data_IF_556108727817
#
_entry.id   IF_556108727817
#
_cell.length_a   1.000
_cell.length_b   1.000
_cell.length_c   1.000
_cell.angle_alpha   90.00
_cell.angle_beta   90.00
_cell.angle_gamma   90.00
#
_symmetry.space_group_name_H-M   'P 1'
#
loop_
_entity.id
_entity.type
_entity.pdbx_description
1 polymer ?
#
# COMPACT_ATOMS: atom_id res chain seq x y z
N UNK A 1 11.86 -27.56 -16.25
CA UNK A 1 10.67 -27.44 -16.80
C UNK A 1 9.35 -27.30 -15.43
N UNK A 2 9.77 -26.92 -14.56
CA UNK A 2 9.14 -26.49 -12.80
C UNK A 2 8.33 -25.09 -13.26
N UNK A 3 8.10 -24.68 -14.54
CA UNK A 3 7.41 -23.35 -14.83
C UNK A 3 6.25 -23.22 -15.00
N UNK A 4 5.54 -24.61 -15.61
CA UNK A 4 4.23 -24.96 -15.96
C UNK A 4 3.07 -25.58 -15.33
N UNK A 5 3.57 -25.31 -13.94
CA UNK A 5 2.62 -25.63 -13.13
C UNK A 5 1.86 -24.54 -12.01
N UNK A 6 2.68 -23.20 -11.87
CA UNK A 6 1.76 -22.60 -12.02
C UNK A 6 1.12 -21.32 -12.15
N UNK A 7 0.84 -21.81 -13.53
CA UNK A 7 0.18 -20.87 -14.82
C UNK A 7 0.17 -19.61 -14.44
N UNK A 8 0.84 -18.68 -15.74
CA UNK A 8 1.12 -17.17 -15.82
C UNK A 8 -0.15 -16.69 -16.68
N UNK A 9 -0.10 -15.50 -14.90
CA UNK A 9 -1.34 -14.52 -15.52
C UNK A 9 -0.64 -13.31 -15.31
N UNK A 10 -0.79 -11.84 -16.26
CA UNK A 10 -1.21 -10.73 -17.07
C UNK A 10 -1.88 -10.08 -16.27
N UNK A 11 -1.93 -8.92 -15.94
CA UNK A 11 -2.86 -7.91 -15.22
C UNK A 11 -2.63 -6.48 -16.08
N UNK A 12 -3.97 -5.68 -16.15
CA UNK A 12 -4.21 -4.06 -16.65
C UNK A 12 -4.81 -3.85 -15.54
N UNK A 13 -4.13 -2.39 -15.45
CA UNK A 13 -4.94 -1.57 -14.41
C UNK A 13 -5.63 -0.59 -14.49
N UNK A 14 -6.90 -0.23 -14.51
CA UNK A 14 -7.88 0.79 -15.15
C UNK A 14 -7.85 1.86 -13.75
N UNK A 15 -7.36 2.85 -13.47
CA UNK A 15 -7.08 3.77 -12.50
C UNK A 15 -8.34 4.81 -12.50
N UNK A 16 -9.38 4.92 -13.62
CA UNK A 16 -10.35 5.52 -13.07
C UNK A 16 -11.37 4.67 -12.90
N UNK A 17 -11.45 3.32 -13.26
CA UNK A 17 -12.68 2.85 -12.56
C UNK A 17 -12.27 2.05 -11.17
N UNK A 18 -10.87 2.23 -10.96
CA UNK A 18 -10.32 1.52 -9.90
C UNK A 18 -10.13 -0.19 -9.90
N UNK A 19 -9.99 -0.70 -10.88
CA UNK A 19 -10.57 -2.02 -11.58
C UNK A 19 -8.91 -2.91 -11.65
N UNK A 20 -8.51 -3.75 -11.55
CA UNK A 20 -7.51 -4.75 -11.84
C UNK A 20 -7.77 -5.88 -12.80
N UNK A 21 -7.73 -6.11 -14.28
CA UNK A 21 -7.75 -7.12 -15.05
C UNK A 21 -7.42 -8.26 -15.32
N UNK A 22 -7.23 -9.49 -14.52
CA UNK A 22 -6.15 -10.48 -14.73
C UNK A 22 -6.74 -11.17 -15.81
N UNK A 23 -5.70 -11.30 -16.44
CA UNK A 23 -5.63 -12.62 -17.73
C UNK A 23 -4.41 -13.14 -17.85
N UNK A 24 -5.29 -14.88 -17.79
CA UNK A 24 -4.42 -15.71 -17.19
C UNK A 24 -4.17 -16.84 -18.74
N UNK A 25 -2.86 -16.82 -18.95
CA UNK A 25 -2.35 -17.59 -20.35
C UNK A 25 -1.93 -18.75 -19.86
N UNK A 26 -2.26 -20.26 -20.88
CA UNK A 26 -1.18 -21.10 -20.37
C UNK A 26 -1.15 -22.18 -19.34
N UNK A 27 -2.94 -22.35 -18.97
CA UNK A 27 -3.41 -23.38 -17.76
C UNK A 27 -4.31 -24.91 -18.40
N UNK A 28 -4.40 -25.49 -18.43
CA UNK A 28 -4.98 -26.95 -18.79
C UNK A 28 -6.37 -26.82 -18.79
N UNK A 29 -7.29 -27.08 -19.88
CA UNK A 29 -8.27 -27.06 -20.62
C UNK A 29 -9.75 -26.98 -19.82
N UNK A 30 -9.43 -27.38 -18.06
CA UNK A 30 -10.38 -28.37 -17.02
C UNK A 30 -10.50 -27.89 -16.31
N UNK A 31 -9.33 -26.82 -15.83
CA UNK A 31 -9.31 -26.70 -13.82
C UNK A 31 -9.39 -25.11 -13.73
N UNK A 32 -9.77 -24.97 -12.42
CA UNK A 32 -10.65 -23.18 -12.31
C UNK A 32 -9.17 -22.95 -11.58
N UNK A 33 -9.54 -21.48 -11.99
CA UNK A 33 -7.95 -20.58 -11.93
C UNK A 33 -8.44 -19.36 -11.00
N UNK A 34 -7.63 -19.64 -9.28
CA UNK A 34 -8.41 -18.42 -8.22
C UNK A 34 -7.70 -17.82 -8.51
N UNK A 35 -8.25 -16.38 -8.26
CA UNK A 35 -7.26 -14.60 -8.32
C UNK A 35 -7.98 -13.89 -7.01
N UNK A 36 -7.40 -13.42 -6.33
CA UNK A 36 -7.64 -12.35 -5.22
C UNK A 36 -6.55 -11.34 -5.30
N UNK A 37 -7.17 -10.52 -4.82
CA UNK A 37 -6.67 -9.21 -4.19
C UNK A 37 -6.32 -9.46 -2.86
N UNK A 38 -5.24 -9.18 -2.16
CA UNK A 38 -4.28 -9.46 -0.92
C UNK A 38 -3.75 -7.96 -0.56
N UNK A 39 -3.43 -7.80 0.61
CA UNK A 39 -2.14 -7.30 1.43
C UNK A 39 -0.83 -7.92 1.74
N UNK A 40 0.12 -7.23 1.43
CA UNK A 40 1.58 -7.78 1.16
C UNK A 40 2.15 -7.36 2.41
N UNK A 41 2.11 -8.38 2.94
CA UNK A 41 3.19 -8.02 4.76
C UNK A 41 4.14 -8.86 4.68
N UNK A 42 3.83 -9.84 5.99
CA UNK A 42 4.53 -11.40 6.00
C UNK A 42 3.69 -12.18 5.18
N UNK A 43 2.65 -12.35 4.94
CA UNK A 43 1.82 -12.88 4.05
C UNK A 43 0.75 -12.13 3.44
N UNK A 44 -0.15 -12.91 2.32
CA UNK A 44 -0.62 -11.89 1.79
C UNK A 44 -2.08 -12.07 2.53
N UNK A 45 -2.71 -11.23 3.20
CA UNK A 45 -3.62 -10.53 3.56
C UNK A 45 -5.04 -10.51 3.06
N UNK A 46 -6.40 -11.42 3.14
CA UNK A 46 -7.29 -11.09 2.14
C UNK A 46 -8.18 -9.85 2.63
N UNK A 47 -8.29 -8.94 1.02
CA UNK A 47 -9.00 -8.07 1.15
C UNK A 47 -10.56 -8.36 0.67
N UNK A 48 -10.98 -9.83 0.40
CA UNK A 48 -12.59 -9.80 0.02
C UNK A 48 -12.82 -9.81 -1.25
N UNK A 49 -11.42 -9.32 -1.92
CA UNK A 49 -11.75 -8.91 -3.53
C UNK A 49 -11.64 -10.32 -4.01
N UNK A 50 -12.29 -11.42 -4.58
CA UNK A 50 -12.26 -12.57 -4.63
C UNK A 50 -12.42 -13.23 -6.30
N UNK A 51 -12.30 -13.74 -7.17
CA UNK A 51 -12.48 -14.80 -8.42
C UNK A 51 -12.25 -15.37 -8.43
N UNK A 52 -13.01 -16.47 -9.67
CA UNK A 52 -12.80 -17.59 -9.77
C UNK A 52 -12.91 -17.30 -11.52
N UNK A 53 -11.77 -18.00 -12.62
CA UNK A 53 -12.03 -18.02 -14.15
C UNK A 53 -12.22 -19.81 -14.31
N UNK A 54 -13.18 -19.85 -14.77
CA UNK A 54 -13.59 -21.23 -15.47
C UNK A 54 -12.27 -21.92 -16.49
N UNK A 55 -12.06 -23.16 -15.97
CA UNK A 55 -11.16 -23.34 -17.06
C UNK A 55 -11.86 -23.80 -18.82
N UNK A 56 -13.22 -23.98 -18.81
CA UNK A 56 -14.47 -23.98 -19.69
C UNK A 56 -14.82 -22.90 -20.38
N UNK A 57 -14.04 -21.64 -19.97
CA UNK A 57 -14.67 -20.52 -19.97
C UNK A 57 -13.77 -19.83 -21.40
N UNK A 58 -14.36 -19.31 -22.70
CA UNK A 58 -13.38 -18.68 -23.72
C UNK A 58 -12.97 -17.84 -23.46
N UNK A 59 -13.56 -16.45 -22.31
CA UNK A 59 -12.70 -15.42 -21.61
C UNK A 59 -12.22 -15.81 -20.26
N UNK A 60 -10.68 -15.74 -20.93
CA UNK A 60 -10.05 -16.25 -19.33
C UNK A 60 -9.27 -14.88 -18.77
N UNK A 61 -10.38 -14.03 -18.41
CA UNK A 61 -10.35 -12.88 -17.99
C UNK A 61 -10.89 -12.60 -17.10
N UNK A 62 -11.42 -11.68 -15.12
CA UNK A 62 -11.14 -11.62 -14.19
C UNK A 62 -11.32 -10.02 -14.40
N UNK A 63 -12.02 -9.22 -14.26
CA UNK A 63 -11.87 -7.94 -13.05
C UNK A 63 -12.26 -7.84 -11.35
N UNK A 64 -10.99 -7.08 -11.15
CA UNK A 64 -11.03 -6.92 -9.51
C UNK A 64 -11.02 -5.85 -9.44
N UNK A 65 -12.80 -5.32 -8.34
CA UNK A 65 -12.27 -3.95 -7.79
C UNK A 65 -11.04 -3.71 -6.68
N UNK A 66 -10.37 -2.03 -6.37
CA UNK A 66 -10.02 -2.07 -5.18
C UNK A 66 -10.37 -1.02 -4.60
N UNK A 67 -10.24 -0.31 -3.05
CA UNK A 67 -10.51 0.63 -2.72
C UNK A 67 -9.33 2.10 -2.77
N UNK A 68 -8.44 1.27 -2.33
CA UNK A 68 -7.06 1.93 -2.31
C UNK A 68 -6.01 2.05 -3.20
N UNK A 69 -5.43 2.94 -3.92
CA UNK A 69 -3.78 2.51 -4.08
C UNK A 69 -3.14 2.25 -3.26
N UNK A 70 -2.48 1.53 -3.06
CA UNK A 70 -1.40 0.75 -1.85
C UNK A 70 -0.36 -0.02 -2.22
N UNK A 71 1.14 0.42 -1.83
CA UNK A 71 1.96 -0.44 -2.87
C UNK A 71 1.97 -1.89 -2.11
N UNK A 72 1.24 -1.95 -0.82
CA UNK A 72 1.15 -3.68 -0.76
C UNK A 72 0.25 -4.45 -1.25
N UNK A 73 -0.91 -3.90 -2.04
CA UNK A 73 -1.67 -4.29 -3.06
C UNK A 73 -1.06 -5.53 -3.78
N UNK A 74 -1.70 -6.42 -4.07
CA UNK A 74 -1.07 -7.34 -4.94
C UNK A 74 -1.83 -8.31 -5.22
N UNK A 75 -1.80 -8.85 -6.37
CA UNK A 75 -2.94 -9.59 -7.04
C UNK A 75 -2.24 -11.45 -6.60
N UNK A 76 -2.96 -11.94 -6.14
CA UNK A 76 -2.81 -13.31 -5.84
C UNK A 76 -3.38 -14.62 -6.32
N UNK A 77 -2.32 -15.71 -7.24
CA UNK A 77 -3.59 -16.53 -8.39
C UNK A 77 -2.91 -17.72 -7.79
N UNK A 78 -4.04 -18.30 -8.15
CA UNK A 78 -3.23 -20.12 -8.23
C UNK A 78 -4.61 -20.89 -9.05
N UNK A 79 -3.98 -22.19 -9.52
CA UNK A 79 -5.02 -22.94 -9.85
C UNK A 79 -5.88 -23.96 -8.44
N UNK A 80 -6.97 -24.05 -8.72
CA UNK A 80 -8.19 -25.04 -7.91
C UNK A 80 -7.75 -26.57 -7.89
N UNK A 81 -6.06 -27.20 -7.79
CA UNK A 81 -5.31 -28.06 -7.19
C UNK A 81 -5.18 -28.30 -6.12
N UNK A 82 -4.88 -29.21 -5.09
CA UNK A 82 -4.55 -29.56 -3.89
C UNK A 82 -2.55 -29.11 -4.38
N UNK A 83 -2.36 -28.10 -3.28
CA UNK A 83 -1.36 -27.90 -2.80
C UNK A 83 -0.36 -26.79 -4.67
N UNK A 84 -1.57 -26.35 -5.28
CA UNK A 84 -1.16 -25.61 -5.94
C UNK A 84 -0.41 -24.33 -5.28
N UNK A 85 0.85 -24.36 -5.96
CA UNK A 85 1.70 -23.20 -6.26
C UNK A 85 1.07 -21.76 -6.07
N UNK A 86 1.12 -20.58 -5.21
CA UNK A 86 0.47 -19.10 -5.52
C UNK A 86 1.21 -18.29 -6.22
N UNK A 87 1.33 -17.82 -6.99
CA UNK A 87 1.76 -16.47 -8.09
C UNK A 87 1.45 -15.13 -7.25
N UNK A 88 2.40 -14.66 -7.06
CA UNK A 88 1.76 -13.07 -6.68
C UNK A 88 2.20 -12.11 -7.14
N UNK A 89 1.45 -10.83 -7.50
CA UNK A 89 2.32 -9.87 -8.46
C UNK A 89 1.73 -8.33 -7.69
N UNK A 90 2.59 -7.38 -7.41
CA UNK A 90 2.48 -5.59 -7.09
C UNK A 90 2.01 -5.13 -7.85
N UNK A 91 0.92 -4.81 -8.63
CA UNK A 91 1.35 -3.68 -9.62
C UNK A 91 1.78 -2.08 -9.36
N UNK A 92 1.04 -1.80 -7.43
CA UNK A 92 1.37 -0.69 -7.14
C UNK A 92 2.09 -0.17 -6.18
N UNK A 93 3.71 -1.35 -6.25
CA UNK A 93 4.60 -0.97 -5.11
C UNK A 93 5.30 0.26 -5.54
N UNK A 94 4.87 0.94 -6.36
CA UNK A 94 5.86 2.15 -6.13
C UNK A 94 5.05 3.69 -6.09
N UNK A 95 3.53 2.95 -5.76
CA UNK A 95 2.87 4.19 -5.53
C UNK A 95 2.69 4.42 -3.77
N UNK A 96 3.34 5.19 -3.39
CA UNK A 96 3.48 5.51 -1.96
C UNK A 96 2.82 6.32 -1.74
N UNK A 97 1.72 7.82 -2.42
CA UNK A 97 0.84 8.76 -1.97
C UNK A 97 0.36 8.59 -0.66
N UNK A 98 -0.86 7.40 -0.67
CA UNK A 98 -1.43 7.27 0.05
C UNK A 98 -1.06 6.62 1.74
N UNK A 99 0.33 6.41 1.60
CA UNK A 99 0.74 5.63 2.95
C UNK A 99 0.81 7.24 4.04
N UNK A 100 1.53 8.57 3.07
CA UNK A 100 1.78 10.06 3.95
C UNK A 100 0.32 10.38 4.34
N UNK A 101 -0.80 10.10 4.14
CA UNK A 101 -2.05 10.75 5.25
C UNK A 101 -2.49 10.27 5.92
N UNK A 102 -1.81 9.35 6.62
CA UNK A 102 -2.12 8.84 7.71
C UNK A 102 -1.94 9.16 9.12
N UNK A 103 -2.16 10.64 9.18
CA UNK A 103 -1.41 11.15 10.44
C UNK A 103 -2.60 10.96 11.54
N UNK A 104 -2.78 10.86 12.88
CA UNK A 104 -3.43 10.75 13.76
C UNK A 104 -2.63 11.53 14.91
N UNK A 105 -3.44 12.58 15.68
CA UNK A 105 -2.92 13.37 16.76
C UNK A 105 -4.04 13.17 18.11
N UNK A 106 -3.59 12.50 19.15
CA UNK A 106 -4.07 12.68 19.79
C UNK A 106 -4.15 13.31 21.09
N UNK A 107 -5.10 14.08 21.59
CA UNK A 107 -4.97 15.36 22.15
C UNK A 107 -4.94 15.17 23.55
N UNK A 108 -5.29 13.83 24.07
CA UNK A 108 -5.77 13.62 25.37
C UNK A 108 -4.32 12.98 26.02
N UNK A 109 -3.48 12.52 25.17
CA UNK A 109 -2.05 11.80 25.43
C UNK A 109 -0.69 12.90 24.79
N UNK A 110 -1.18 14.12 23.77
CA UNK A 110 -0.23 15.00 23.23
C UNK A 110 0.18 13.79 22.35
N UNK A 111 0.22 12.78 21.58
CA UNK A 111 0.41 11.87 21.13
C UNK A 111 0.48 12.09 19.13
N UNK A 112 1.26 12.27 18.44
CA UNK A 112 1.58 12.39 17.30
C UNK A 112 1.87 10.83 16.46
N UNK A 113 1.14 10.39 15.67
CA UNK A 113 1.31 8.94 15.50
C UNK A 113 0.75 8.83 13.74
N UNK A 114 1.80 7.99 13.45
CA UNK A 114 1.88 7.64 11.54
C UNK A 114 1.51 6.33 11.97
N UNK A 115 0.40 5.65 11.18
CA UNK A 115 0.46 4.36 11.06
C UNK A 115 0.31 4.09 9.30
N UNK A 116 1.49 3.41 8.77
CA UNK A 116 1.25 2.90 7.73
C UNK A 116 0.41 1.96 7.10
N UNK A 117 -0.82 2.15 5.63
CA UNK A 117 -1.50 1.02 5.75
C UNK A 117 -0.77 0.04 4.97
N UNK A 118 0.60 -0.21 4.78
CA UNK A 118 1.69 -1.23 3.89
C UNK A 118 3.18 -1.00 4.77
N UNK A 119 3.34 -1.88 4.95
CA UNK A 119 4.82 -1.77 5.56
C UNK A 119 5.98 -1.51 4.66
N UNK A 120 6.65 -0.21 4.91
CA UNK A 120 7.46 0.65 3.89
C UNK A 120 8.31 1.16 4.83
N UNK A 121 9.67 1.04 4.16
CA UNK A 121 10.89 1.40 5.15
C UNK A 121 10.98 2.84 4.62
N UNK A 122 11.01 3.43 5.62
CA UNK A 122 10.65 5.04 5.65
C UNK A 122 11.77 5.40 7.13
N UNK A 123 11.70 6.82 6.53
CA UNK A 123 13.00 7.45 7.54
C UNK A 123 11.66 8.37 8.16
N UNK A 124 11.25 8.76 9.06
CA UNK A 124 10.04 9.85 9.77
C UNK A 124 11.05 10.89 10.54
N UNK A 125 10.91 12.17 10.07
CA UNK A 125 11.59 13.06 11.29
C UNK A 125 10.43 14.52 10.80
N UNK A 126 10.10 15.01 12.27
CA UNK A 126 9.53 16.12 12.67
C UNK A 126 10.33 17.22 12.07
N UNK A 127 9.41 18.14 11.25
CA UNK A 127 10.57 19.28 10.71
C UNK A 127 9.25 20.19 11.15
N UNK A 128 9.95 21.46 11.30
CA UNK A 128 9.10 22.96 10.71
C UNK A 128 9.26 23.77 9.34
N UNK A 129 8.32 23.65 8.91
CA UNK A 129 7.88 24.69 7.88
C UNK A 129 8.35 26.07 7.88
N UNK A 130 9.24 26.26 7.14
CA UNK A 130 9.76 27.33 7.21
C UNK A 130 8.67 28.95 5.97
N UNK A 131 8.38 30.02 6.51
CA UNK A 131 7.35 30.70 5.57
C UNK A 131 8.19 31.41 4.76
N UNK A 132 9.17 31.06 4.31
CA UNK A 132 10.27 31.39 3.12
C UNK A 132 9.96 31.07 1.75
N UNK A 133 10.24 29.40 1.99
CA UNK A 133 10.62 29.14 0.96
C UNK A 133 9.90 27.59 0.73
N UNK A 134 8.95 27.54 2.00
CA UNK A 134 8.29 26.13 1.66
C UNK A 134 9.30 24.99 1.88
N UNK A 135 10.23 25.20 3.02
CA UNK A 135 11.20 24.65 3.03
C UNK A 135 11.56 23.78 4.80
N UNK A 136 11.18 22.24 4.55
CA UNK A 136 10.81 22.52 6.28
C UNK A 136 11.91 21.63 7.03
N UNK A 137 12.65 22.55 8.04
CA UNK A 137 13.73 22.82 8.72
C UNK A 137 13.08 21.22 9.82
N UNK A 138 14.59 20.72 10.08
CA UNK A 138 14.30 19.29 10.63
C UNK A 138 14.54 19.21 12.04
N UNK A 139 13.71 19.18 12.62
CA UNK A 139 13.74 19.21 14.23
C UNK A 139 14.93 17.96 15.09
N UNK A 140 16.22 18.18 15.56
CA UNK A 140 16.97 17.53 15.76
C UNK A 140 16.40 16.14 16.86
N UNK A 141 16.85 15.03 16.70
CA UNK A 141 16.37 13.84 17.61
C UNK A 141 15.10 13.29 17.26
N UNK A 142 14.30 13.73 16.40
CA UNK A 142 13.06 13.54 16.40
C UNK A 142 12.65 12.17 15.04
N UNK A 143 14.42 12.30 14.45
CA UNK A 143 14.51 11.20 12.84
C UNK A 143 14.24 9.64 13.58
N UNK A 144 13.45 8.93 12.96
CA UNK A 144 13.07 7.05 13.23
C UNK A 144 13.11 7.10 11.97
N UNK A 145 13.43 5.92 11.66
CA UNK A 145 13.74 4.67 10.40
C UNK A 145 13.15 3.53 11.40
N UNK A 146 11.87 2.41 10.60
CA UNK A 146 10.92 2.43 10.48
C UNK A 146 9.92 1.76 9.65
N UNK A 147 9.65 0.75 9.13
CA UNK A 147 8.30 0.42 8.77
C UNK A 147 7.05 -0.46 9.15
N UNK A 148 7.15 0.35 10.33
CA UNK A 148 5.85 0.05 11.19
C UNK A 148 5.25 1.40 11.86
N UNK A 149 4.49 1.53 12.67
CA UNK A 149 3.90 2.56 13.26
C UNK A 149 4.57 2.96 13.61
N UNK A 150 4.83 4.85 13.98
CA UNK A 150 5.61 5.05 14.68
C UNK A 150 4.69 6.46 15.71
N UNK A 151 4.88 6.81 17.21
CA UNK A 151 4.47 7.83 17.99
C UNK A 151 5.97 8.62 17.67
N UNK A 152 5.16 10.03 18.27
CA UNK A 152 6.11 11.20 19.38
C UNK A 152 4.79 11.49 20.25
N UNK A 153 5.81 11.54 21.58
CA UNK A 153 4.70 11.56 22.78
C UNK A 153 4.97 13.67 23.01
N UNK A 154 4.22 13.67 23.87
CA UNK A 154 4.40 15.65 24.43
C UNK A 154 4.91 16.25 23.04
N UNK A 155 3.87 16.36 22.00
CA UNK A 155 4.02 16.86 21.06
C UNK A 155 2.75 17.86 21.14
N UNK A 156 3.28 19.29 21.01
CA UNK A 156 2.72 20.56 20.97
C UNK A 156 2.11 21.07 19.65
N UNK A 157 0.86 21.31 19.84
CA UNK A 157 0.20 21.80 18.47
C UNK A 157 0.89 22.48 17.69
N UNK A 158 1.09 22.69 16.37
CA UNK A 158 1.86 23.86 16.06
C UNK A 158 1.52 24.27 14.85
N UNK A 159 1.14 25.16 13.94
CA UNK A 159 0.64 24.99 12.46
C UNK A 159 1.84 24.97 11.44
N UNK A 160 3.10 24.75 12.06
CA UNK A 160 4.04 24.88 10.98
C UNK A 160 4.68 23.78 11.59
N UNK A 161 4.64 22.80 12.17
CA UNK A 161 4.60 21.68 12.58
C UNK A 161 4.21 20.40 11.75
N UNK A 162 5.04 19.47 11.38
CA UNK A 162 4.96 18.78 9.86
C UNK A 162 5.65 17.58 10.19
N UNK A 163 5.39 16.38 9.40
CA UNK A 163 5.96 15.16 9.53
C UNK A 163 6.64 15.28 7.96
N UNK A 164 8.04 14.98 8.07
CA UNK A 164 8.83 14.74 6.90
C UNK A 164 8.76 13.19 6.71
N UNK A 165 9.26 12.25 5.49
CA UNK A 165 8.85 11.03 5.64
C UNK A 165 9.60 11.34 4.34
N UNK A 166 11.11 10.53 4.18
CA UNK A 166 11.72 9.96 3.45
C UNK A 166 11.95 8.49 2.70
N UNK A 167 11.88 8.41 1.64
CA UNK A 167 12.35 6.88 1.12
C UNK A 167 13.34 7.02 0.13
N UNK A 168 13.30 5.87 -0.26
CA UNK A 168 14.36 5.78 -1.50
C UNK A 168 14.02 6.48 -3.40
N UNK A 169 12.56 6.86 -3.10
CA UNK A 169 12.31 6.87 -4.32
C UNK A 169 11.93 8.72 -3.97
N UNK A 170 11.81 9.63 -2.67
CA UNK A 170 11.71 10.51 -2.70
C UNK A 170 11.29 11.30 -1.12
N UNK A 171 11.29 11.96 -1.08
CA UNK A 171 10.46 13.24 0.27
C UNK A 171 9.27 13.65 0.22
N UNK A 172 8.69 13.53 1.07
CA UNK A 172 7.35 14.03 1.56
C UNK A 172 6.87 14.56 2.79
N UNK A 173 6.30 15.85 2.88
CA UNK A 173 5.89 16.36 3.62
C UNK A 173 4.76 16.86 4.47
N UNK A 174 4.21 16.35 5.07
CA UNK A 174 2.52 16.96 5.55
C UNK A 174 2.59 17.18 7.07
N UNK A 175 1.24 18.13 7.16
CA UNK A 175 1.65 19.13 8.25
C UNK A 175 0.55 19.36 8.87
N UNK A 176 -0.09 18.07 9.65
CA UNK A 176 -1.15 17.72 10.12
C UNK A 176 -1.97 18.99 10.86
N UNK A 177 -1.37 20.01 10.86
CA UNK A 177 -2.03 21.47 12.06
C UNK A 177 -1.92 22.73 11.02
N UNK A 178 -1.71 22.27 9.92
CA UNK A 178 -1.58 24.19 8.64
C UNK A 178 -3.08 24.10 8.61
N UNK A 179 -4.66 23.83 8.89
CA UNK A 179 -5.45 24.30 8.63
C UNK A 179 -5.87 24.77 10.52
N UNK A 180 -4.83 24.76 11.45
CA UNK A 180 -5.29 25.50 12.47
C UNK A 180 -6.31 24.93 13.78
N UNK A 181 -7.05 23.86 12.90
CA UNK A 181 -7.68 23.01 13.90
C UNK A 181 -7.20 21.95 14.89
N UNK A 182 -6.81 23.11 16.16
CA UNK A 182 -5.99 22.68 17.10
C UNK A 182 -7.57 22.00 18.16
N UNK A 183 -7.11 20.98 18.51
CA UNK A 183 -7.88 20.24 19.66
C UNK A 183 -8.08 21.01 21.04
#
# INVERSE_FOLDING_TARGET
EFYFAAGKFDYDVDRARRMISVNVSNFLQDQDYYVRLCHKWFTCEDVGAFAVIKGKESLKSVSLKYSQLLPCLCIEGWLAVPDARRMQLCPFENDTKALWDNIVYNPVTQTLAWEPACPVLVRVNLCRLMKSDDHCEDIPNSSKTTSEKIKYSRVDTHPRLCMKFTTKQGSWVKCPFAHGDFP
#
